data_IF_386074902235
#
_entry.id   IF_386074902235
#
_cell.length_a   1.000
_cell.length_b   1.000
_cell.length_c   1.000
_cell.angle_alpha   90.00
_cell.angle_beta   90.00
_cell.angle_gamma   90.00
#
_symmetry.space_group_name_H-M   'P 1'
#
loop_
_entity.id
_entity.type
_entity.pdbx_description
1 polymer ?
#
# COMPACT_ATOMS: atom_id res chain seq x y z
N UNK A 1 21.72 -20.94 -18.93
CA UNK A 1 23.03 -21.86 -19.43
C UNK A 1 24.32 -22.20 -18.39
N UNK A 2 24.74 -23.79 -18.69
CA UNK A 2 25.90 -23.89 -17.70
C UNK A 2 27.00 -23.39 -18.47
N UNK A 3 28.12 -22.85 -17.51
CA UNK A 3 29.67 -22.87 -18.21
C UNK A 3 30.31 -24.23 -18.38
N UNK A 4 30.83 -24.25 -19.32
CA UNK A 4 31.08 -25.40 -19.73
C UNK A 4 32.75 -26.02 -18.79
N UNK A 5 32.23 -25.94 -17.68
CA UNK A 5 33.81 -26.49 -17.02
C UNK A 5 32.91 -27.40 -15.57
N UNK A 6 31.87 -27.48 -15.55
CA UNK A 6 31.27 -28.44 -13.97
C UNK A 6 31.02 -27.36 -13.46
N UNK A 7 30.89 -25.81 -12.92
CA UNK A 7 31.25 -24.87 -12.35
C UNK A 7 29.22 -25.16 -12.17
N UNK A 8 28.57 -25.09 -11.07
CA UNK A 8 27.49 -24.33 -10.96
C UNK A 8 27.78 -23.06 -11.02
N UNK A 9 27.49 -22.31 -11.49
CA UNK A 9 27.33 -21.09 -11.80
C UNK A 9 25.87 -20.80 -10.54
N UNK A 10 26.18 -20.47 -8.54
CA UNK A 10 25.02 -20.02 -7.81
C UNK A 10 25.23 -18.59 -8.42
N UNK A 11 24.08 -18.20 -9.28
CA UNK A 11 23.64 -16.85 -8.99
C UNK A 11 22.93 -16.97 -8.10
N UNK A 12 23.71 -16.15 -7.43
CA UNK A 12 22.64 -15.53 -6.04
C UNK A 12 21.95 -14.67 -6.25
N UNK A 13 20.68 -14.70 -6.08
CA UNK A 13 19.66 -13.15 -6.24
C UNK A 13 20.07 -12.46 -5.38
N UNK A 14 20.20 -11.04 -6.12
CA UNK A 14 21.08 -9.55 -5.37
C UNK A 14 19.60 -9.48 -4.28
N UNK A 15 19.55 -10.11 -3.48
CA UNK A 15 18.11 -9.61 -1.97
C UNK A 15 17.81 -8.07 -2.24
N UNK A 16 18.73 -7.54 -2.65
CA UNK A 16 18.86 -5.60 -3.09
C UNK A 16 18.76 -4.98 -4.30
N UNK A 17 18.57 -6.02 -5.15
CA UNK A 17 17.96 -5.89 -6.88
C UNK A 17 16.77 -5.58 -6.42
N UNK A 18 16.17 -3.97 -7.03
CA UNK A 18 14.78 -3.48 -7.22
C UNK A 18 14.97 -3.28 -8.71
N UNK A 19 14.20 -4.07 -9.61
CA UNK A 19 14.48 -3.59 -11.07
C UNK A 19 13.91 -2.33 -12.17
N UNK A 20 12.62 -2.47 -11.28
CA UNK A 20 11.73 -1.38 -12.28
C UNK A 20 11.26 0.02 -11.12
N UNK A 21 12.28 0.33 -9.91
CA UNK A 21 12.82 0.95 -9.15
C UNK A 21 11.35 1.58 -8.03
N UNK A 22 10.38 0.75 -8.02
CA UNK A 22 9.66 1.27 -7.21
C UNK A 22 9.65 0.94 -5.38
N UNK A 23 10.90 0.57 -4.92
CA UNK A 23 11.38 0.38 -3.56
C UNK A 23 11.55 -0.63 -3.11
N UNK A 24 10.88 -1.71 -3.71
CA UNK A 24 10.53 -3.22 -3.37
C UNK A 24 11.60 -4.13 -4.03
N UNK A 25 12.50 -4.98 -3.48
CA UNK A 25 13.56 -5.57 -3.85
C UNK A 25 12.69 -6.59 -4.66
N UNK A 26 13.35 -7.39 -6.13
CA UNK A 26 12.72 -8.61 -6.32
C UNK A 26 12.70 -9.59 -5.83
N UNK A 27 13.34 -10.21 -4.65
CA UNK A 27 12.99 -11.16 -3.71
C UNK A 27 12.05 -10.96 -3.02
N UNK A 28 11.51 -9.84 -2.29
CA UNK A 28 10.54 -9.62 -1.70
C UNK A 28 9.23 -9.65 -2.22
N UNK A 29 9.08 -9.03 -3.11
CA UNK A 29 8.00 -9.51 -4.42
C UNK A 29 7.83 -11.11 -4.81
N UNK A 30 8.65 -11.54 -4.85
CA UNK A 30 8.49 -13.19 -5.39
C UNK A 30 8.06 -13.85 -4.31
N UNK A 31 7.65 -13.08 -2.73
CA UNK A 31 6.76 -13.42 -2.10
C UNK A 31 5.38 -13.21 -1.97
N UNK A 32 4.92 -12.73 -2.74
CA UNK A 32 3.45 -12.64 -3.39
C UNK A 32 2.86 -13.46 -4.24
N UNK A 33 1.55 -13.67 -4.04
CA UNK A 33 0.88 -14.81 -4.91
C UNK A 33 1.11 -15.44 -6.64
N UNK A 34 0.98 -16.46 -6.86
CA UNK A 34 1.53 -16.76 -8.53
C UNK A 34 2.69 -16.51 -9.07
N UNK A 35 3.45 -16.60 -7.94
CA UNK A 35 5.13 -16.63 -8.34
C UNK A 35 6.03 -15.07 -8.68
N UNK A 36 4.73 -13.89 -7.88
CA UNK A 36 5.71 -12.70 -7.94
C UNK A 36 4.32 -11.95 -8.82
N UNK A 37 3.58 -12.57 -9.08
CA UNK A 37 2.55 -11.91 -9.70
C UNK A 37 1.02 -11.87 -8.79
N UNK A 38 1.39 -10.38 -8.05
CA UNK A 38 0.04 -10.17 -7.21
C UNK A 38 -0.94 -9.70 -7.70
N UNK A 39 -0.95 -8.96 -8.65
CA UNK A 39 -1.90 -8.76 -10.06
C UNK A 39 -2.83 -9.44 -10.63
N UNK A 40 -2.25 -10.40 -10.96
CA UNK A 40 -2.74 -11.58 -11.87
C UNK A 40 -3.08 -11.25 -13.25
N UNK A 41 -2.16 -10.61 -13.77
CA UNK A 41 -1.81 -10.39 -15.28
C UNK A 41 -1.35 -11.04 -15.75
N UNK A 42 0.07 -11.47 -15.63
CA UNK A 42 0.52 -12.49 -16.13
C UNK A 42 1.75 -11.83 -16.58
N UNK A 43 2.26 -10.68 -15.86
CA UNK A 43 3.84 -10.28 -15.80
C UNK A 43 3.73 -9.88 -14.37
N UNK A 44 5.30 -10.69 -14.14
CA UNK A 44 5.57 -10.55 -12.57
C UNK A 44 5.91 -8.69 -12.16
N UNK A 45 5.13 -9.05 -10.71
CA UNK A 45 5.27 -7.36 -10.29
C UNK A 45 6.45 -6.57 -10.67
N UNK A 46 7.85 -7.14 -10.01
CA UNK A 46 8.74 -7.25 -10.20
C UNK A 46 9.44 -6.13 -11.63
N UNK A 47 8.32 -6.46 -12.79
CA UNK A 47 9.46 -5.85 -13.66
C UNK A 47 8.39 -4.51 -14.01
N UNK A 48 7.13 -4.59 -13.14
CA UNK A 48 5.97 -3.00 -13.69
C UNK A 48 6.41 -2.41 -12.82
N UNK A 49 6.52 -0.89 -13.35
CA UNK A 49 7.13 0.27 -12.45
C UNK A 49 5.64 1.21 -11.63
N UNK A 50 4.56 0.11 -11.81
CA UNK A 50 3.13 0.32 -11.56
C UNK A 50 2.69 -0.71 -10.74
N UNK A 51 3.31 -1.47 -10.74
CA UNK A 51 2.69 -2.72 -9.46
C UNK A 51 4.04 -3.85 -8.62
N UNK A 52 3.93 -3.37 -7.22
CA UNK A 52 4.83 -3.27 -6.47
C UNK A 52 3.86 -4.39 -5.62
N UNK A 53 4.61 -5.33 -5.04
CA UNK A 53 4.22 -6.26 -4.31
C UNK A 53 5.00 -6.50 -2.71
N UNK A 54 4.38 -5.66 -1.44
CA UNK A 54 5.10 -4.96 -0.59
C UNK A 54 4.45 -6.01 0.55
N UNK A 55 5.96 -6.47 1.20
CA UNK A 55 5.56 -7.47 2.33
C UNK A 55 4.69 -6.37 3.90
N UNK A 56 3.99 -6.64 4.62
CA UNK A 56 3.14 -5.75 5.54
C UNK A 56 4.04 -6.16 6.72
N UNK A 57 4.05 -4.87 7.79
CA UNK A 57 4.43 -4.70 8.88
C UNK A 57 4.19 -5.38 9.80
N UNK A 58 3.30 -6.57 9.73
CA UNK A 58 2.64 -7.02 10.95
C UNK A 58 3.32 -8.68 10.65
N UNK A 59 2.95 -8.96 9.35
CA UNK A 59 3.36 -11.00 9.57
C UNK A 59 4.01 -10.92 8.44
N UNK A 60 4.45 -10.07 7.18
CA UNK A 60 5.38 -10.53 6.32
C UNK A 60 4.34 -10.49 5.03
N UNK A 61 3.44 -10.87 5.17
CA UNK A 61 2.19 -11.39 3.93
C UNK A 61 2.55 -9.98 2.65
N UNK A 62 2.27 -10.94 1.70
CA UNK A 62 2.60 -9.15 0.49
C UNK A 62 1.07 -8.45 0.41
N UNK A 63 1.04 -7.69 0.64
CA UNK A 63 -0.02 -6.86 -0.15
C UNK A 63 0.10 -6.20 -1.46
N UNK A 64 -0.70 -6.01 -2.42
CA UNK A 64 -0.11 -5.76 -4.05
C UNK A 64 -0.74 -4.74 -4.65
N UNK A 65 -0.05 -3.46 -4.41
CA UNK A 65 -0.32 -2.15 -4.99
C UNK A 65 -0.25 -2.15 -6.48
N UNK A 66 -1.36 -1.51 -6.93
CA UNK A 66 -1.56 -1.58 -8.37
C UNK A 66 -1.91 -0.03 -8.72
N UNK A 67 -0.84 0.83 -9.49
CA UNK A 67 -1.27 2.59 -9.56
C UNK A 67 -2.09 2.17 -11.00
N UNK A 68 -2.34 2.81 -11.07
CA UNK A 68 -2.81 3.92 -12.60
C UNK A 68 -1.73 3.82 -13.58
N UNK A 69 -1.71 3.00 -14.85
CA UNK A 69 -0.60 2.63 -15.37
C UNK A 69 -0.03 3.91 -16.25
N UNK A 70 -0.68 4.94 -16.25
CA UNK A 70 -0.29 6.54 -16.82
C UNK A 70 0.69 7.09 -15.01
N UNK A 71 0.81 6.55 -13.91
CA UNK A 71 1.70 6.65 -13.38
C UNK A 71 2.92 5.82 -12.87
N UNK A 72 3.66 6.60 -12.06
CA UNK A 72 4.90 5.47 -11.69
C UNK A 72 4.82 5.62 -10.35
N UNK A 73 4.65 4.00 -9.90
CA UNK A 73 4.75 3.83 -8.40
C UNK A 73 6.55 4.21 -7.90
N UNK A 74 6.59 4.67 -6.60
CA UNK A 74 7.75 4.55 -5.95
C UNK A 74 7.49 4.80 -4.72
N UNK A 75 8.93 4.13 -4.04
CA UNK A 75 9.31 4.61 -2.33
C UNK A 75 8.65 3.99 -1.69
N UNK A 76 7.76 2.83 -2.23
CA UNK A 76 6.66 1.58 -1.70
C UNK A 76 7.35 0.85 -0.73
N UNK A 77 6.66 0.53 0.66
CA UNK A 77 7.35 0.39 1.92
C UNK A 77 5.70 0.19 3.25
N UNK A 78 6.07 -0.84 3.53
CA UNK A 78 5.75 -0.64 4.99
C UNK A 78 6.82 0.00 5.86
N UNK A 79 5.79 0.79 6.93
CA UNK A 79 5.86 1.53 7.30
C UNK A 79 6.11 1.14 9.28
N UNK A 80 6.31 2.03 10.44
CA UNK A 80 5.86 1.59 11.28
C UNK A 80 4.51 2.78 11.64
N UNK A 81 3.79 2.35 12.63
CA UNK A 81 2.60 3.59 12.85
C UNK A 81 3.36 4.96 13.42
N UNK A 82 2.84 6.29 12.63
CA UNK A 82 3.45 7.55 12.18
C UNK A 82 3.43 8.01 13.12
N UNK A 83 2.24 7.72 14.31
CA UNK A 83 1.76 8.40 15.10
C UNK A 83 1.21 7.80 16.29
N UNK A 84 2.09 6.87 17.19
CA UNK A 84 1.31 5.27 17.93
C UNK A 84 0.21 6.28 19.37
N UNK A 85 0.25 7.39 19.78
CA UNK A 85 0.23 8.04 20.94
C UNK A 85 -1.38 8.55 20.81
N UNK A 86 -1.36 8.49 19.60
CA UNK A 86 -3.01 9.46 19.42
C UNK A 86 -3.55 8.74 18.11
N UNK A 87 -3.52 7.09 17.90
CA UNK A 87 -3.74 6.34 16.64
C UNK A 87 -5.38 5.89 17.10
N UNK A 88 -6.26 6.41 15.97
CA UNK A 88 -7.40 5.84 16.15
C UNK A 88 -7.83 4.30 16.56
N UNK A 89 -9.17 4.12 17.47
CA UNK A 89 -9.53 2.94 18.18
C UNK A 89 -9.67 2.18 16.87
N UNK A 90 -8.69 1.50 16.18
CA UNK A 90 -9.03 0.50 15.53
C UNK A 90 -7.79 -0.42 15.16
N UNK A 91 -7.84 -1.99 14.43
CA UNK A 91 -6.63 -2.60 14.21
C UNK A 91 -6.31 -2.22 12.68
N UNK A 92 -5.13 -2.44 12.53
CA UNK A 92 -4.17 -2.57 11.59
C UNK A 92 -3.73 -3.78 10.83
N UNK A 93 -4.78 -4.48 10.78
CA UNK A 93 -4.35 -6.09 10.14
C UNK A 93 -3.11 -5.94 9.65
N UNK A 94 -2.71 -5.31 8.77
CA UNK A 94 -1.30 -5.11 7.82
C UNK A 94 -0.52 -3.82 8.26
N UNK A 95 -0.69 -3.12 9.50
CA UNK A 95 0.02 -2.12 9.52
C UNK A 95 -0.32 -0.87 8.79
N UNK A 96 1.01 -0.06 8.46
CA UNK A 96 0.87 1.21 7.42
C UNK A 96 1.94 1.28 6.75
N UNK A 97 1.63 1.42 5.69
CA UNK A 97 2.31 1.69 4.31
C UNK A 97 2.76 2.99 3.78
N UNK A 98 3.97 3.20 3.09
CA UNK A 98 4.18 4.63 2.48
C UNK A 98 4.60 4.03 1.06
N UNK A 99 4.14 5.48 0.54
CA UNK A 99 4.30 5.16 -1.43
C UNK A 99 4.39 6.52 -1.87
N UNK A 100 4.77 6.83 -3.06
CA UNK A 100 4.46 8.03 -4.06
C UNK A 100 4.03 7.28 -5.10
N UNK A 101 3.30 8.61 -5.77
CA UNK A 101 2.65 8.66 -7.20
C UNK A 101 3.46 9.41 -7.72
N UNK A 102 4.63 8.76 -8.90
CA UNK A 102 4.74 9.99 -10.36
C UNK A 102 4.44 10.22 -11.16
N UNK A 103 4.68 11.00 -12.06
CA UNK A 103 4.11 11.25 -13.54
C UNK A 103 2.38 11.51 -13.33
N UNK A 104 1.71 12.14 -12.37
CA UNK A 104 0.57 12.56 -12.22
C UNK A 104 0.73 13.76 -12.68
N UNK A 105 -0.12 13.64 -13.26
CA UNK A 105 -0.61 15.67 -14.09
C UNK A 105 -0.43 16.81 -13.15
N UNK A 106 0.18 17.58 -12.98
CA UNK A 106 0.10 18.73 -11.70
C UNK A 106 -1.72 19.11 -11.80
N UNK A 107 -1.83 18.60 -10.27
CA UNK A 107 -3.52 18.91 -9.73
C UNK A 107 -4.34 17.91 -10.71
N UNK A 108 -4.14 16.87 -11.30
CA UNK A 108 -4.73 15.58 -12.14
C UNK A 108 -5.26 14.40 -10.79
N UNK A 109 -5.89 13.77 -11.19
CA UNK A 109 -6.40 12.44 -10.86
C UNK A 109 -5.11 11.25 -10.90
N UNK A 110 -5.05 10.38 -9.77
CA UNK A 110 -4.76 8.91 -10.23
C UNK A 110 -5.22 8.26 -9.19
N UNK A 111 -5.03 6.94 -8.91
CA UNK A 111 -5.56 5.69 -8.23
C UNK A 111 -4.60 4.68 -8.15
N UNK A 112 -4.99 4.36 -6.89
CA UNK A 112 -3.73 2.86 -6.48
C UNK A 112 -4.93 1.79 -5.49
N UNK A 113 -4.74 0.58 -6.86
CA UNK A 113 -5.55 -0.50 -6.10
C UNK A 113 -4.57 -1.26 -5.17
N UNK A 114 -4.87 -2.03 -3.69
CA UNK A 114 -4.23 -2.91 -3.09
C UNK A 114 -5.24 -4.26 -2.81
N UNK A 115 -4.17 -5.19 -3.49
CA UNK A 115 -5.27 -6.36 -3.04
C UNK A 115 -4.11 -7.10 -2.09
N UNK A 116 -5.71 -6.90 -0.64
CA UNK A 116 -4.93 -7.52 0.65
C UNK A 116 -4.92 -9.44 0.46
N UNK A 117 -3.91 -9.51 1.36
CA UNK A 117 -3.63 -11.54 1.37
C UNK A 117 -4.84 -11.94 1.71
N UNK A 118 -5.37 -11.59 2.89
CA UNK A 118 -6.29 -11.93 4.00
C UNK A 118 -7.46 -10.83 4.51
N UNK A 119 -8.64 -11.26 4.50
CA UNK A 119 -9.45 -10.27 5.59
C UNK A 119 -10.02 -8.78 4.39
N UNK A 120 -11.13 -8.81 4.70
CA UNK A 120 -11.75 -7.42 4.27
C UNK A 120 -12.20 -6.52 5.60
N UNK A 121 -11.39 -5.56 5.11
CA UNK A 121 -10.81 -4.23 5.42
C UNK A 121 -12.37 -2.98 5.65
N UNK A 122 -12.38 -2.47 6.35
CA UNK A 122 -13.65 -1.54 6.70
C UNK A 122 -13.11 0.29 6.37
N UNK A 123 -12.26 0.50 6.40
CA UNK A 123 -11.87 2.22 6.41
C UNK A 123 -10.23 2.10 5.69
N UNK A 124 -9.97 3.34 5.70
CA UNK A 124 -8.97 3.40 5.33
C UNK A 124 -8.48 4.46 6.25
N UNK A 125 -7.07 4.31 6.86
CA UNK A 125 -6.86 5.66 7.37
C UNK A 125 -5.59 6.30 6.91
N UNK A 126 -5.34 7.59 7.23
CA UNK A 126 -4.06 8.66 6.60
C UNK A 126 -3.82 9.08 8.19
N UNK A 127 -2.28 9.62 7.94
CA UNK A 127 -1.85 10.42 9.31
C UNK A 127 -1.28 11.57 8.56
N UNK A 128 -1.57 12.39 8.14
CA UNK A 128 -0.59 13.55 7.40
C UNK A 128 -1.41 14.76 7.47
N UNK A 129 -1.02 15.62 6.84
CA UNK A 129 -1.78 16.98 6.84
C UNK A 129 -3.19 17.02 5.48
N UNK A 130 -4.68 17.75 5.81
CA UNK A 130 -5.60 17.82 5.14
C UNK A 130 -6.12 19.61 4.58
N UNK A 131 -6.47 19.46 3.20
CA UNK A 131 -6.97 21.51 2.88
C UNK A 131 -7.68 21.64 4.36
N UNK A 132 -7.18 22.86 5.23
CA UNK A 132 -7.71 23.72 6.25
C UNK A 132 -7.30 22.90 7.34
N UNK A 133 -6.28 21.87 7.40
CA UNK A 133 -5.38 21.62 9.02
C UNK A 133 -4.01 21.47 8.32
N UNK A 134 -3.24 22.25 8.92
CA UNK A 134 -1.96 21.86 8.15
C UNK A 134 -0.92 21.33 8.79
N UNK A 135 -1.68 20.91 10.42
CA UNK A 135 -1.00 19.65 11.19
C UNK A 135 -0.94 18.50 10.89
N UNK A 136 -0.08 17.54 10.99
CA UNK A 136 -0.25 16.03 10.51
C UNK A 136 -1.43 15.89 11.83
N UNK A 137 -2.27 14.89 11.34
CA UNK A 137 -3.28 14.44 12.10
C UNK A 137 -3.79 12.97 11.36
N UNK A 138 -4.59 12.37 12.10
CA UNK A 138 -5.21 11.08 12.14
C UNK A 138 -6.60 11.37 11.01
N UNK A 139 -6.53 10.99 10.03
CA UNK A 139 -7.97 11.00 9.09
C UNK A 139 -8.45 9.92 8.99
N UNK A 140 -9.79 9.38 8.63
CA UNK A 140 -10.36 8.50 7.56
C UNK A 140 -10.23 8.95 6.25
N UNK A 141 -10.02 8.43 5.52
CA UNK A 141 -9.68 8.39 4.11
C UNK A 141 -10.99 8.14 3.31
N UNK A 142 -12.46 8.22 3.49
CA UNK A 142 -13.48 7.45 2.91
C UNK A 142 -13.47 8.50 1.22
N UNK A 143 -13.57 7.30 0.41
CA UNK A 143 -14.47 8.11 -0.79
C UNK A 143 -15.46 9.50 -0.50
N UNK A 144 -15.06 10.01 -0.88
CA UNK A 144 -15.90 11.75 -0.97
C UNK A 144 -16.81 11.88 -2.60
N UNK A 145 -16.46 11.20 -3.53
CA UNK A 145 -16.58 11.90 -4.93
C UNK A 145 -15.47 11.86 -5.31
N UNK A 146 -14.41 12.48 -5.14
CA UNK A 146 -12.92 13.58 -5.46
C UNK A 146 -12.29 12.13 -5.20
N UNK A 147 -11.91 12.24 -3.60
CA UNK A 147 -10.36 11.81 -3.23
C UNK A 147 -10.99 10.30 -2.29
N UNK A 148 -9.90 9.36 -1.73
CA UNK A 148 -10.71 8.52 -0.60
C UNK A 148 -10.54 7.18 -0.89
N UNK A 149 -10.66 6.19 0.00
CA UNK A 149 -10.38 5.18 -0.20
C UNK A 149 -12.04 4.46 -0.35
N UNK A 150 -12.42 3.78 -1.80
CA UNK A 150 -13.35 2.74 -1.92
C UNK A 150 -13.03 0.99 -1.94
N UNK A 151 -13.41 0.30 -0.64
CA UNK A 151 -13.58 -0.70 -0.26
C UNK A 151 -14.34 -1.73 -0.86
N UNK A 152 -14.29 -2.62 -1.48
CA UNK A 152 -14.69 -3.92 -1.98
C UNK A 152 -14.14 -5.14 -1.48
N UNK A 153 -14.21 -5.19 -0.09
CA UNK A 153 -13.70 -6.39 0.58
C UNK A 153 -12.14 -6.75 0.86
N UNK A 154 -11.58 -7.50 0.42
CA UNK A 154 -10.32 -7.31 0.28
C UNK A 154 -9.07 -6.91 -0.27
N UNK A 155 -9.69 -5.76 -1.55
CA UNK A 155 -10.03 -5.24 -2.54
C UNK A 155 -9.92 -3.81 -2.38
N UNK A 156 -8.94 -2.64 -2.43
CA UNK A 156 -8.93 -1.08 -1.84
C UNK A 156 -8.59 -0.34 -2.88
N UNK A 157 -9.17 0.89 -3.91
CA UNK A 157 -8.56 1.59 -4.74
C UNK A 157 -8.94 3.06 -3.54
N UNK A 158 -7.72 2.88 -3.72
CA UNK A 158 -7.43 4.78 -3.65
C UNK A 158 -7.65 5.45 -4.40
N UNK A 159 -8.60 6.52 -4.43
CA UNK A 159 -9.08 7.89 -4.86
C UNK A 159 -7.99 9.11 -4.90
N UNK A 160 -7.35 9.63 -5.52
CA UNK A 160 -5.89 10.78 -5.09
C UNK A 160 -6.56 11.81 -6.28
N UNK A 161 -5.88 13.13 -5.88
CA UNK A 161 -5.83 13.96 -6.92
C UNK A 161 -4.59 15.03 -6.59
N UNK A 162 -4.06 15.20 -6.70
CA UNK A 162 -2.26 15.93 -7.11
C UNK A 162 -2.37 17.33 -6.34
N UNK A 163 -2.35 17.87 -4.94
CA UNK A 163 -2.24 18.70 -4.13
C UNK A 163 -3.26 18.73 -3.51
N UNK A 164 -4.04 18.21 -3.24
CA UNK A 164 -6.04 17.52 -3.04
C UNK A 164 -5.89 16.39 -1.23
N UNK A 165 -6.87 16.19 -0.72
CA UNK A 165 -6.82 15.64 0.36
C UNK A 165 -6.44 13.75 -0.23
N UNK A 166 -5.21 13.35 0.70
CA UNK A 166 -4.87 12.58 0.51
C UNK A 166 -3.01 12.40 0.07
N UNK A 167 -3.15 14.15 -0.52
CA UNK A 167 -1.63 13.88 -0.80
C UNK A 167 -1.00 15.03 0.57
N UNK A 168 -0.02 14.40 1.56
CA UNK A 168 0.50 15.06 2.60
C UNK A 168 0.92 16.48 2.17
N UNK A 169 1.52 16.47 1.21
CA UNK A 169 2.01 17.94 1.17
C UNK A 169 1.48 18.96 0.45
N UNK A 170 0.42 18.33 0.31
CA UNK A 170 -0.77 19.52 -0.52
C UNK A 170 -0.31 20.42 -1.67
N UNK A 171 0.61 20.07 -1.97
CA UNK A 171 1.08 20.53 -3.15
C UNK A 171 0.66 19.99 -4.63
N UNK A 172 0.34 20.86 -5.84
CA UNK A 172 -0.01 20.49 -6.94
C UNK A 172 1.39 19.94 -7.57
N UNK A 173 2.70 19.09 -7.75
CA UNK A 173 3.60 19.22 -8.26
C UNK A 173 3.83 17.71 -9.12
N UNK A 174 2.51 17.22 -9.44
CA UNK A 174 2.67 15.95 -10.31
C UNK A 174 3.15 14.39 -9.37
N UNK A 175 3.65 14.81 -8.23
CA UNK A 175 3.70 13.90 -6.91
C UNK A 175 2.82 13.42 -6.24
N UNK A 176 2.24 12.32 -5.63
CA UNK A 176 1.31 11.87 -4.67
C UNK A 176 1.98 11.79 -3.33
N UNK A 177 2.15 12.33 -2.46
CA UNK A 177 2.87 11.55 -1.43
C UNK A 177 1.69 10.99 -0.30
N UNK A 178 2.00 9.63 0.28
CA UNK A 178 0.68 8.80 0.48
C UNK A 178 1.02 7.50 1.70
N UNK A 179 1.21 8.49 3.45
CA UNK A 179 1.17 7.57 4.32
C UNK A 179 -0.03 7.35 4.75
N UNK A 180 -0.13 5.99 5.14
CA UNK A 180 -1.56 5.24 5.27
C UNK A 180 -1.43 3.73 5.62
N UNK A 181 -2.87 3.78 6.28
CA UNK A 181 -3.15 2.01 6.37
C UNK A 181 -4.72 1.46 6.50
N UNK A 182 -5.09 -0.21 5.72
CA UNK A 182 -6.25 -0.50 5.92
C UNK A 182 -6.30 -0.75 7.62
N UNK A 183 -7.76 -0.53 7.77
CA UNK A 183 -7.93 -0.69 9.46
C UNK A 183 -9.64 -1.46 9.12
N UNK A 184 -9.65 -2.47 10.24
CA UNK A 184 -10.50 -3.59 10.53
C UNK A 184 -11.50 -2.60 11.69
N UNK A 185 -12.55 -3.13 12.16
CA UNK A 185 -12.80 -2.66 13.74
C UNK A 185 -11.93 -3.65 14.49
N UNK A 186 -11.88 -3.17 15.74
CA UNK A 186 -11.07 -3.70 16.44
C UNK A 186 -12.69 -5.19 16.87
N UNK A 187 -12.18 -6.47 16.94
CA UNK A 187 -13.16 -7.42 17.07
C UNK A 187 -13.34 -6.88 18.78
N UNK A 188 -15.03 -6.50 18.16
CA UNK A 188 -15.98 -6.66 19.65
C UNK A 188 -15.92 -7.23 20.42
N UNK A 189 -14.97 -8.12 21.49
CA UNK A 189 -15.23 -9.36 22.10
C UNK A 189 -16.36 -9.47 22.78
N UNK A 190 -17.46 -10.18 21.94
CA UNK A 190 -18.88 -10.20 22.39
C UNK A 190 -19.05 -11.22 23.48
N UNK A 191 -18.51 -10.72 24.62
CA UNK A 191 -18.93 -11.07 25.70
C UNK A 191 -20.15 -11.67 26.41
N UNK A 192 -20.19 -13.26 26.03
CA UNK A 192 -22.14 -13.84 26.01
C UNK A 192 -22.87 -12.92 27.15
N UNK A 193 -23.63 -12.33 26.41
CA UNK A 193 -24.51 -12.14 27.34
C UNK A 193 -25.04 -12.94 28.63
N UNK A 194 -25.08 -13.02 29.69
CA UNK A 194 -24.98 -13.53 31.06
C UNK A 194 -26.75 -13.36 30.99
N UNK A 195 -27.84 -13.60 30.21
CA UNK A 195 -29.22 -13.81 30.71
C UNK A 195 -29.05 -14.03 32.11
N UNK A 196 -29.29 -12.43 32.96
CA UNK A 196 -29.85 -13.06 34.30
C UNK A 196 -30.82 -13.53 34.31
N UNK A 197 -31.52 -14.56 34.45
CA UNK A 197 -32.69 -15.53 34.97
C UNK A 197 -33.63 -14.42 35.62
#
# INVERSE_FOLDING_TARGET
MGLEDGRILIVRADPTRDNDGDGIPDWDELGAPNHGDGNEDGIVDSVQPHVASVPNGVDGTAVTFTADPNSTLTNAQSVPNPSPSDAPNASFPFGHFAFELTDVPPGGSTSVTLTLPWAAVQSWWKYGRTPGNPTPHWYEFTFDGTTGADINGNVVTLHFVDGARGDDDLMANGVIVDPGGPSAYPFAVYLPMTIKD
#
